data_IF_632264642457
#
_entry.id   IF_632264642457
#
_cell.length_a   1.000
_cell.length_b   1.000
_cell.length_c   1.000
_cell.angle_alpha   90.00
_cell.angle_beta   90.00
_cell.angle_gamma   90.00
#
_symmetry.space_group_name_H-M   'P 1'
#
loop_
_entity.id
_entity.type
_entity.pdbx_description
1 polymer ?
#
# COMPACT_ATOMS: atom_id res chain seq x y z
N UNK A 1 51.17 16.33 14.28
CA UNK A 1 50.74 16.22 12.77
C UNK A 1 49.11 16.02 12.70
N UNK A 2 48.16 16.62 12.91
CA UNK A 2 46.77 16.21 12.81
C UNK A 2 46.06 16.87 11.58
N UNK A 3 46.24 16.02 10.44
CA UNK A 3 45.33 16.82 9.28
C UNK A 3 43.94 16.54 9.48
N UNK A 4 43.25 17.83 9.54
CA UNK A 4 41.28 17.99 9.66
C UNK A 4 41.14 17.68 8.36
N UNK A 5 40.52 16.75 7.90
CA UNK A 5 40.09 16.21 7.03
C UNK A 5 38.57 17.28 7.08
N UNK A 6 38.66 18.62 6.86
CA UNK A 6 37.13 18.82 6.42
C UNK A 6 36.44 18.27 5.67
N UNK A 7 34.92 17.63 5.91
CA UNK A 7 34.67 17.38 5.34
C UNK A 7 33.32 18.03 4.68
N UNK A 8 33.67 18.74 3.29
CA UNK A 8 32.68 19.56 2.55
C UNK A 8 31.29 18.91 1.84
N UNK A 9 30.86 19.19 3.62
CA UNK A 9 28.95 18.55 3.60
C UNK A 9 28.51 19.68 1.97
N UNK A 10 28.43 19.13 0.57
CA UNK A 10 27.53 19.55 0.03
C UNK A 10 25.75 19.35 0.39
N UNK A 11 25.50 20.21 0.33
CA UNK A 11 24.16 20.35 0.72
C UNK A 11 23.46 20.05 -0.85
N UNK A 12 23.00 19.35 -1.09
CA UNK A 12 22.52 18.78 -1.79
C UNK A 12 21.00 18.62 -1.67
N UNK A 13 19.96 19.54 -1.98
CA UNK A 13 18.60 19.50 -1.98
C UNK A 13 17.96 18.30 -2.12
N UNK A 14 17.46 16.85 -1.73
CA UNK A 14 17.22 16.09 -1.96
C UNK A 14 16.07 16.32 -3.13
N UNK A 15 16.02 15.70 -3.93
CA UNK A 15 15.18 15.58 -5.65
C UNK A 15 13.40 15.43 -4.67
N UNK A 16 12.48 15.79 -4.88
CA UNK A 16 11.06 15.88 -3.86
C UNK A 16 10.92 14.62 -4.59
N UNK A 17 10.24 13.42 -3.89
CA UNK A 17 9.47 12.43 -3.69
C UNK A 17 8.35 12.77 -4.97
N UNK A 18 7.91 11.47 -5.80
CA UNK A 18 6.70 11.17 -6.38
C UNK A 18 5.48 11.20 -5.95
N UNK A 19 5.08 12.18 -5.85
CA UNK A 19 3.23 12.29 -5.27
C UNK A 19 2.36 11.80 -6.45
N UNK A 20 1.96 10.37 -5.68
CA UNK A 20 0.93 9.57 -6.27
C UNK A 20 -0.70 10.06 -5.08
N UNK A 21 -1.13 11.42 -5.47
CA UNK A 21 -2.59 11.67 -4.50
C UNK A 21 -3.76 11.22 -5.15
N UNK A 22 -4.18 9.84 -4.29
CA UNK A 22 -5.71 9.59 -4.62
C UNK A 22 -6.78 10.42 -4.98
N UNK A 23 -7.34 10.61 -5.84
CA UNK A 23 -8.10 11.38 -6.42
C UNK A 23 -9.90 11.30 -5.40
N UNK A 24 -9.70 9.76 -5.06
CA UNK A 24 -10.76 9.96 -3.52
C UNK A 24 -10.15 9.09 -2.49
N UNK A 25 -9.75 9.80 -1.22
CA UNK A 25 -9.21 9.98 -0.11
C UNK A 25 -9.78 8.25 0.68
N UNK A 26 -11.32 8.75 0.35
CA UNK A 26 -12.05 7.64 0.98
C UNK A 26 -11.90 6.25 0.71
N UNK A 27 -11.40 5.65 -0.89
CA UNK A 27 -11.18 4.31 -0.90
C UNK A 27 -10.18 4.23 -2.38
N UNK A 28 -9.09 3.46 -1.48
CA UNK A 28 -7.88 2.82 -2.43
C UNK A 28 -8.68 2.46 -3.53
N UNK A 29 -9.88 1.73 -3.92
CA UNK A 29 -10.45 1.00 -4.81
C UNK A 29 -11.15 1.93 -5.96
N UNK A 30 -11.61 2.11 -6.89
CA UNK A 30 -11.98 2.68 -7.97
C UNK A 30 -11.73 3.87 -8.11
N UNK A 31 -10.31 4.36 -7.92
CA UNK A 31 -9.89 5.57 -7.82
C UNK A 31 -8.94 5.74 -8.54
N UNK A 32 -8.28 7.22 -8.82
CA UNK A 32 -6.82 7.42 -9.88
C UNK A 32 -5.90 7.55 -9.38
N UNK A 33 -4.49 7.98 -9.12
CA UNK A 33 -3.65 8.25 -8.71
C UNK A 33 -3.12 9.44 -9.98
N UNK A 34 -3.53 10.57 -9.39
CA UNK A 34 -2.93 11.80 -10.03
C UNK A 34 -1.14 12.25 -9.28
N UNK A 35 -0.65 12.51 -10.37
CA UNK A 35 0.52 13.07 -10.45
C UNK A 35 0.38 15.04 -10.72
N UNK A 36 0.99 15.39 -10.38
CA UNK A 36 0.68 16.61 -10.19
C UNK A 36 -0.82 17.79 -10.92
N UNK A 37 -1.60 16.68 -10.25
CA UNK A 37 -3.18 17.10 -10.29
C UNK A 37 -3.69 16.37 -11.62
N UNK A 38 -2.82 15.62 -12.52
CA UNK A 38 -3.46 14.84 -13.78
C UNK A 38 -3.60 13.07 -13.08
N UNK A 39 -4.36 12.42 -13.82
CA UNK A 39 -4.31 11.21 -14.02
C UNK A 39 -3.53 10.47 -14.40
N UNK A 40 -2.58 9.65 -13.84
CA UNK A 40 -1.33 9.03 -13.87
C UNK A 40 -2.00 7.61 -13.86
N UNK A 41 -2.26 6.90 -12.80
CA UNK A 41 -2.69 5.54 -13.05
C UNK A 41 -4.05 5.35 -12.63
N UNK A 42 -5.05 4.22 -12.99
CA UNK A 42 -6.30 4.18 -12.57
C UNK A 42 -6.53 2.85 -12.11
N UNK A 43 -7.28 2.74 -10.69
CA UNK A 43 -7.26 1.49 -9.99
C UNK A 43 -8.67 1.20 -10.07
N UNK A 44 -9.12 0.12 -10.74
CA UNK A 44 -10.54 -0.24 -11.03
C UNK A 44 -10.20 -1.66 -10.69
N UNK A 45 -11.82 -2.52 -9.79
CA UNK A 45 -12.43 -3.31 -10.19
C UNK A 45 -13.14 -3.53 -10.66
N UNK A 46 -12.88 -5.02 -11.80
CA UNK A 46 -13.26 -5.28 -13.12
C UNK A 46 -14.97 -6.14 -12.80
N UNK A 47 -15.10 -6.70 -11.65
CA UNK A 47 -16.28 -7.63 -11.32
C UNK A 47 -16.74 -7.23 -10.32
N UNK A 48 -18.01 -7.63 -10.28
CA UNK A 48 -18.99 -7.42 -9.05
C UNK A 48 -18.86 -7.90 -7.78
N UNK A 49 -18.03 -8.74 -8.04
CA UNK A 49 -17.67 -9.49 -6.62
C UNK A 49 -16.36 -8.77 -5.64
N UNK A 50 -15.72 -7.20 -6.90
CA UNK A 50 -14.85 -7.01 -6.54
C UNK A 50 -13.22 -7.69 -5.86
N UNK A 51 -13.19 -9.06 -6.38
CA UNK A 51 -12.75 -10.10 -6.68
C UNK A 51 -10.91 -9.64 -7.62
N UNK A 52 -10.97 -8.88 -8.88
CA UNK A 52 -10.28 -8.37 -9.66
C UNK A 52 -9.99 -6.74 -9.79
N UNK A 53 -9.01 -6.62 -9.31
CA UNK A 53 -8.51 -5.00 -9.41
C UNK A 53 -7.53 -5.13 -10.67
N UNK A 54 -8.19 -4.30 -11.43
CA UNK A 54 -6.68 -3.63 -12.20
C UNK A 54 -6.31 -2.28 -12.06
N UNK A 55 -4.86 -2.23 -12.39
CA UNK A 55 -3.91 -1.14 -11.96
C UNK A 55 -3.01 -0.50 -13.40
N UNK A 56 -4.12 0.32 -14.22
CA UNK A 56 -3.70 0.73 -15.42
C UNK A 56 -2.92 2.11 -15.75
N UNK A 57 -1.80 2.18 -16.28
CA UNK A 57 -1.01 3.19 -16.62
C UNK A 57 -1.40 4.09 -17.62
N UNK A 58 -2.35 5.32 -17.37
CA UNK A 58 -3.42 6.22 -18.37
C UNK A 58 -2.39 6.86 -19.28
N UNK A 59 -1.47 6.43 -19.60
CA UNK A 59 -0.48 7.45 -20.41
C UNK A 59 0.07 6.10 -21.83
N UNK A 60 0.22 5.05 -21.35
CA UNK A 60 0.28 4.08 -22.01
C UNK A 60 -1.07 2.83 -22.34
N UNK A 61 -2.14 3.29 -21.41
CA UNK A 61 -3.26 2.44 -21.31
C UNK A 61 -2.60 1.27 -21.01
N UNK A 62 -1.78 0.82 -20.77
CA UNK A 62 -1.56 -0.54 -20.31
C UNK A 62 -1.76 -0.93 -19.21
N UNK A 63 -2.17 -2.08 -18.59
CA UNK A 63 -2.67 -2.67 -17.36
C UNK A 63 -1.09 -3.09 -16.55
N UNK A 64 -0.31 -2.52 -15.84
CA UNK A 64 0.80 -2.64 -15.20
C UNK A 64 0.50 -3.90 -14.22
N UNK A 65 -0.66 -4.33 -13.38
CA UNK A 65 -0.67 -5.42 -12.54
C UNK A 65 -2.05 -5.65 -12.74
N UNK A 66 -2.66 -6.69 -12.30
CA UNK A 66 -3.97 -7.33 -12.07
C UNK A 66 -3.70 -8.02 -10.67
N UNK A 67 -4.41 -7.56 -9.78
CA UNK A 67 -4.75 -7.91 -8.15
C UNK A 67 -5.71 -9.01 -8.71
N UNK A 68 -5.92 -11.04 -8.06
CA UNK A 68 -6.97 -11.60 -8.12
C UNK A 68 -6.90 -12.06 -7.14
N UNK A 69 -7.89 -11.73 -6.30
CA UNK A 69 -8.61 -12.23 -5.24
C UNK A 69 -9.32 -13.13 -4.95
N UNK A 70 -9.69 -14.37 -4.04
CA UNK A 70 -10.19 -15.16 -4.35
C UNK A 70 -10.48 -16.11 -2.57
N UNK A 71 -11.77 -16.13 -2.51
CA UNK A 71 -12.74 -16.46 -1.11
C UNK A 71 -12.10 -17.78 -1.08
N UNK A 72 -11.87 -18.80 -1.94
CA UNK A 72 -10.78 -20.31 -1.30
C UNK A 72 -9.86 -20.79 -1.63
N UNK A 73 -9.03 -19.52 -2.09
CA UNK A 73 -7.46 -19.87 -2.71
C UNK A 73 -6.96 -18.50 -2.55
N UNK A 74 -5.85 -19.13 -2.55
CA UNK A 74 -4.51 -18.06 -2.13
C UNK A 74 -4.94 -17.06 -3.34
N UNK A 75 -4.96 -15.79 -2.95
CA UNK A 75 -4.89 -14.22 -4.09
C UNK A 75 -3.49 -14.93 -5.28
N UNK A 76 -3.34 -13.82 -6.20
CA UNK A 76 -2.94 -13.93 -7.18
C UNK A 76 -2.45 -12.44 -7.56
N UNK A 77 -1.49 -11.92 -8.21
CA UNK A 77 -0.92 -11.03 -8.62
C UNK A 77 -0.71 -11.18 -10.15
N UNK A 78 -0.52 -10.90 -11.07
CA UNK A 78 0.11 -10.62 -12.01
C UNK A 78 0.57 -9.18 -12.51
N UNK A 79 1.60 -9.88 -13.59
CA UNK A 79 2.16 -8.09 -13.36
C UNK A 79 2.94 -8.50 -15.62
N UNK A 80 2.13 -8.20 -15.89
CA UNK A 80 2.39 -7.92 -17.21
C UNK A 80 3.85 -7.83 -17.92
N UNK A 81 4.54 -6.68 -17.38
CA UNK A 81 6.03 -6.64 -17.67
C UNK A 81 6.55 -7.33 -16.68
N UNK A 82 6.76 -7.81 -15.72
CA UNK A 82 7.43 -8.53 -14.61
C UNK A 82 7.02 -10.20 -14.60
N UNK A 83 8.16 -10.66 -14.32
CA UNK A 83 7.98 -12.29 -14.06
C UNK A 83 7.39 -13.26 -15.02
N UNK A 84 7.75 -12.56 -16.28
CA UNK A 84 7.58 -13.24 -17.48
C UNK A 84 6.23 -13.32 -18.04
N UNK A 85 5.13 -11.81 -17.60
CA UNK A 85 3.99 -11.79 -17.74
C UNK A 85 2.89 -12.76 -17.14
N UNK A 86 3.68 -13.83 -16.04
CA UNK A 86 3.00 -14.84 -15.49
C UNK A 86 2.28 -14.08 -14.16
N UNK A 87 1.15 -14.94 -13.78
CA UNK A 87 0.22 -14.88 -12.62
C UNK A 87 1.10 -15.52 -11.49
N UNK A 88 1.78 -14.63 -10.96
CA UNK A 88 2.58 -15.47 -9.32
C UNK A 88 1.52 -15.26 -8.18
N UNK A 89 1.59 -16.17 -7.10
CA UNK A 89 0.57 -16.27 -6.06
C UNK A 89 1.17 -14.76 -5.09
N UNK A 90 0.12 -14.42 -4.73
CA UNK A 90 0.16 -13.44 -3.61
C UNK A 90 1.38 -13.51 -2.39
N UNK A 91 0.93 -14.79 -1.80
CA UNK A 91 1.89 -15.36 -0.79
C UNK A 91 3.61 -15.83 -1.04
N UNK A 92 3.74 -15.88 -2.38
CA UNK A 92 5.10 -16.29 -2.91
C UNK A 92 5.65 -14.63 -3.19
N UNK A 93 4.88 -13.87 -4.08
CA UNK A 93 5.50 -12.06 -4.26
C UNK A 93 5.41 -11.33 -2.90
N UNK A 94 4.75 -11.37 -1.68
CA UNK A 94 3.95 -10.82 -0.51
C UNK A 94 4.23 -11.43 0.40
N UNK A 95 4.90 -11.54 0.91
CA UNK A 95 4.79 -12.36 2.27
C UNK A 95 5.00 -12.03 3.64
N UNK A 96 3.95 -11.99 4.17
CA UNK A 96 4.02 -11.30 5.75
C UNK A 96 4.88 -11.96 6.85
N UNK A 97 5.48 -11.04 7.91
CA UNK A 97 6.53 -11.29 8.19
C UNK A 97 6.26 -10.79 9.57
N UNK A 98 7.03 -11.14 10.64
CA UNK A 98 7.00 -10.33 11.82
C UNK A 98 8.12 -10.23 12.44
N UNK A 99 8.49 -8.68 12.61
CA UNK A 99 9.24 -8.25 13.16
C UNK A 99 10.10 -8.29 14.47
N UNK A 100 11.08 -8.15 14.50
CA UNK A 100 11.73 -8.23 15.96
C UNK A 100 11.10 -7.78 16.91
N UNK A 101 10.63 -6.36 16.78
CA UNK A 101 9.74 -5.49 17.19
C UNK A 101 8.26 -6.23 17.68
N UNK A 102 8.17 -6.98 17.35
CA UNK A 102 6.40 -7.38 17.08
C UNK A 102 5.94 -7.22 16.66
N UNK A 103 6.02 -6.32 15.51
CA UNK A 103 5.11 -5.22 14.59
C UNK A 103 5.11 -6.51 13.03
N UNK A 104 3.74 -6.26 12.96
CA UNK A 104 3.92 -6.95 11.16
C UNK A 104 4.47 -5.68 10.05
N UNK A 105 4.80 -6.46 9.09
CA UNK A 105 5.37 -6.17 8.59
C UNK A 105 5.29 -7.12 6.97
N UNK A 106 5.79 -6.46 5.86
CA UNK A 106 5.58 -6.88 4.48
C UNK A 106 6.49 -7.35 3.48
N UNK A 107 7.15 -8.93 2.93
CA UNK A 107 8.24 -8.37 2.46
C UNK A 107 8.25 -8.74 0.93
N UNK A 108 8.09 -7.90 -0.08
CA UNK A 108 7.82 -8.39 -1.71
C UNK A 108 9.34 -8.72 -2.26
N UNK A 109 9.40 -9.29 -2.60
CA UNK A 109 10.30 -10.15 -3.72
C UNK A 109 9.84 -9.98 -5.08
N UNK A 110 10.49 -8.70 -5.53
CA UNK A 110 10.79 -8.17 -6.86
C UNK A 110 11.75 -8.62 -7.65
N UNK A 111 11.87 -8.97 -8.95
CA UNK A 111 12.76 -9.23 -9.77
C UNK A 111 13.96 -8.31 -9.60
N UNK A 112 13.98 -6.94 -8.89
CA UNK A 112 14.81 -5.74 -8.51
C UNK A 112 15.32 -5.53 -7.42
N UNK A 113 14.94 -6.96 -6.33
CA UNK A 113 15.93 -6.90 -5.14
C UNK A 113 14.03 -7.53 -4.48
N UNK A 114 14.49 -7.15 -2.95
CA UNK A 114 13.08 -7.42 -1.40
C UNK A 114 13.49 -6.56 -1.22
N UNK A 115 12.13 -6.09 -0.82
CA UNK A 115 11.35 -4.58 -0.19
C UNK A 115 10.67 -4.76 1.09
N UNK A 116 10.40 -3.96 2.29
CA UNK A 116 9.74 -4.47 3.49
C UNK A 116 9.25 -3.38 3.11
N UNK A 117 7.77 -3.74 3.46
CA UNK A 117 6.37 -2.69 3.54
C UNK A 117 6.42 -2.76 5.26
N UNK A 118 6.36 -1.59 5.91
CA UNK A 118 6.17 -1.80 7.49
C UNK A 118 5.39 -0.66 8.33
N UNK A 119 4.13 -0.46 9.01
CA UNK A 119 3.71 0.09 9.71
C UNK A 119 4.94 1.05 10.63
N UNK A 120 4.64 2.58 10.24
CA UNK A 120 5.46 3.77 10.74
C UNK A 120 4.85 4.88 11.64
N UNK A 121 5.16 5.03 12.33
CA UNK A 121 3.75 5.81 13.62
C UNK A 121 3.79 7.40 12.76
N UNK A 122 4.89 7.72 12.10
CA UNK A 122 4.43 9.17 11.78
C UNK A 122 4.47 9.23 9.94
N UNK A 123 4.88 8.21 9.37
CA UNK A 123 4.45 7.71 7.62
C UNK A 123 3.03 7.04 7.50
N UNK A 124 2.82 6.47 8.65
CA UNK A 124 1.62 5.26 8.70
C UNK A 124 2.42 4.23 8.09
N UNK A 125 2.67 3.87 6.46
CA UNK A 125 3.45 3.31 6.02
C UNK A 125 4.47 3.23 5.62
N UNK A 126 5.24 2.44 5.52
CA UNK A 126 6.89 2.73 4.67
C UNK A 126 7.34 1.91 4.08
N UNK A 127 8.37 1.96 2.89
CA UNK A 127 8.47 1.02 2.03
C UNK A 127 10.27 1.30 2.30
N UNK A 128 10.74 0.31 2.27
CA UNK A 128 12.05 0.13 2.30
C UNK A 128 13.24 -0.96 1.69
N UNK A 129 14.27 -0.89 1.59
CA UNK A 129 14.92 -2.24 1.09
C UNK A 129 14.86 -3.07 2.29
N UNK A 130 14.90 -4.63 1.98
CA UNK A 130 14.98 -5.50 3.26
C UNK A 130 15.73 -5.28 4.07
N UNK A 131 17.25 -5.02 3.30
CA UNK A 131 18.63 -5.41 3.97
C UNK A 131 19.06 -3.14 4.17
N UNK A 132 18.25 -2.75 4.07
CA UNK A 132 18.63 -1.39 4.63
C UNK A 132 17.33 -0.49 5.02
N UNK A 133 17.14 -0.58 6.38
CA UNK A 133 15.36 0.30 7.16
C UNK A 133 15.65 1.53 6.79
N UNK A 134 16.95 2.31 6.89
CA UNK A 134 16.92 3.53 7.28
C UNK A 134 16.93 3.93 5.24
N UNK A 135 17.09 3.13 4.60
CA UNK A 135 16.33 3.74 2.95
C UNK A 135 15.05 3.94 3.08
N UNK A 136 14.29 4.92 3.07
CA UNK A 136 12.72 4.63 2.88
C UNK A 136 12.83 5.16 1.31
N UNK A 137 11.97 4.26 0.66
CA UNK A 137 11.84 4.20 -1.12
C UNK A 137 10.17 4.75 -1.27
N UNK A 138 9.62 4.66 -0.66
CA UNK A 138 7.94 4.73 -0.67
C UNK A 138 7.17 5.12 0.51
N UNK A 139 6.46 5.84 0.88
CA UNK A 139 5.76 5.92 2.33
C UNK A 139 4.50 6.73 1.92
N UNK A 140 3.09 6.67 2.87
CA UNK A 140 1.80 7.29 2.61
C UNK A 140 2.04 8.57 3.37
N UNK A 141 1.54 9.46 2.58
CA UNK A 141 0.87 10.68 3.34
C UNK A 141 -0.56 10.89 3.94
N UNK A 142 -0.69 10.61 4.84
CA UNK A 142 -2.42 10.70 5.10
C UNK A 142 -2.60 11.86 6.34
N UNK A 143 -2.68 13.23 5.40
CA UNK A 143 -3.00 14.51 5.94
C UNK A 143 -3.89 15.23 5.05
N UNK A 144 -5.24 15.30 5.57
CA UNK A 144 -6.37 15.97 5.07
C UNK A 144 -6.11 17.20 4.66
N UNK A 145 -6.11 17.43 3.07
CA UNK A 145 -7.11 17.26 2.10
C UNK A 145 -6.54 15.78 1.45
N UNK A 146 -5.26 15.51 1.43
CA UNK A 146 -4.76 14.83 0.89
C UNK A 146 -4.25 13.25 1.76
N UNK A 147 -4.35 12.59 0.58
CA UNK A 147 -3.93 10.94 0.80
C UNK A 147 -3.58 10.39 -0.55
N UNK A 148 -1.88 10.26 -0.12
CA UNK A 148 -1.08 10.01 -1.41
C UNK A 148 0.21 8.77 -1.05
N UNK A 149 0.37 8.57 -2.25
CA UNK A 149 1.36 7.12 -2.15
C UNK A 149 2.85 8.64 -2.92
N UNK A 150 3.81 8.68 -1.81
CA UNK A 150 4.89 9.05 -2.22
C UNK A 150 5.95 8.07 -2.42
N UNK A 151 6.93 7.90 -3.99
CA UNK A 151 8.00 7.20 -3.83
C UNK A 151 9.16 8.28 -4.49
N UNK A 152 10.50 8.07 -3.78
CA UNK A 152 11.88 8.50 -3.80
C UNK A 152 11.75 8.21 -5.60
N UNK A 153 12.52 9.19 -6.17
CA UNK A 153 13.02 9.17 -7.51
C UNK A 153 13.68 7.92 -8.26
N UNK A 154 14.13 7.40 -7.14
CA UNK A 154 15.35 5.94 -6.93
C UNK A 154 14.49 5.09 -6.99
N UNK A 155 13.26 5.10 -6.53
CA UNK A 155 12.89 3.39 -6.91
C UNK A 155 11.37 4.00 -8.08
N UNK A 156 11.34 4.86 -8.75
CA UNK A 156 10.16 5.13 -9.81
C UNK A 156 10.22 3.73 -10.91
N UNK A 157 11.34 3.06 -10.93
CA UNK A 157 11.33 1.96 -11.76
C UNK A 157 11.05 0.15 -11.35
N UNK A 158 10.13 0.67 -10.20
CA UNK A 158 9.25 -0.03 -9.14
C UNK A 158 7.99 -0.21 -8.78
N UNK A 159 7.31 1.05 -10.07
CA UNK A 159 6.07 1.26 -9.53
C UNK A 159 5.32 0.40 -9.65
N UNK A 160 5.13 -0.42 -10.57
CA UNK A 160 4.38 -1.26 -11.33
C UNK A 160 4.43 -2.87 -9.99
N UNK A 161 5.70 -2.83 -9.21
CA UNK A 161 4.98 -3.56 -7.57
C UNK A 161 4.90 -2.50 -6.46
N UNK A 162 4.98 -1.63 -6.26
CA UNK A 162 5.21 -0.82 -5.27
C UNK A 162 3.43 -0.27 -4.99
N UNK A 163 2.80 0.19 -6.39
CA UNK A 163 1.30 0.63 -6.40
C UNK A 163 0.57 -0.64 -5.73
N UNK A 164 0.36 -1.99 -6.65
CA UNK A 164 -0.21 -3.05 -6.42
C UNK A 164 0.05 -3.33 -4.82
N UNK A 165 1.30 -3.24 -4.28
CA UNK A 165 1.57 -3.78 -2.74
C UNK A 165 0.91 -2.89 -1.83
N UNK A 166 0.86 -1.62 -2.11
CA UNK A 166 0.22 -0.29 -1.74
C UNK A 166 -1.54 -0.78 -1.68
N UNK A 167 -1.42 -0.81 -2.56
CA UNK A 167 -3.58 -0.95 -2.36
C UNK A 167 -3.93 -2.45 -2.09
N UNK A 168 -3.17 -3.21 -1.61
CA UNK A 168 -3.32 -4.60 -1.05
C UNK A 168 -3.13 -4.40 0.20
N UNK A 169 -1.92 -3.46 1.18
CA UNK A 169 -1.71 -3.37 1.90
C UNK A 169 -3.18 -2.30 2.50
N UNK A 170 -3.06 -1.41 1.91
CA UNK A 170 -4.41 -0.41 2.34
C UNK A 170 -5.86 -0.90 2.26
N UNK A 171 -6.12 -2.05 1.48
CA UNK A 171 -7.45 -2.57 1.52
C UNK A 171 -7.16 -3.51 2.32
N UNK A 172 -6.33 -3.98 3.15
CA UNK A 172 -6.45 -5.03 4.36
C UNK A 172 -6.59 -4.22 5.62
N UNK A 173 -6.17 -2.85 5.83
CA UNK A 173 -6.12 -2.73 6.98
C UNK A 173 -7.50 -1.67 7.08
N UNK A 174 -8.23 -1.77 5.76
CA UNK A 174 -9.74 -1.12 6.06
C UNK A 174 -10.53 -2.19 6.23
N UNK A 175 -10.31 -3.38 5.66
CA UNK A 175 -11.31 -4.19 5.92
C UNK A 175 -10.70 -4.95 7.61
N UNK A 176 -9.77 -4.45 8.35
CA UNK A 176 -9.28 -5.31 9.98
C UNK A 176 -10.05 -4.28 10.70
N UNK A 177 -9.88 -2.81 10.30
CA UNK A 177 -11.22 -1.22 11.07
C UNK A 177 -12.36 -1.97 10.72
N UNK A 178 -12.86 -2.38 9.57
CA UNK A 178 -14.14 -2.65 9.65
C UNK A 178 -14.84 -3.90 10.61
N UNK A 179 -13.89 -5.00 10.89
CA UNK A 179 -14.19 -6.04 11.38
C UNK A 179 -14.13 -5.81 12.84
N UNK A 180 -13.08 -4.74 12.98
CA UNK A 180 -13.12 -4.51 14.50
C UNK A 180 -14.20 -3.45 15.10
N UNK A 181 -14.96 -2.57 14.25
CA UNK A 181 -16.10 -1.80 14.49
C UNK A 181 -17.31 -3.04 14.37
N UNK A 182 -17.61 -3.96 13.55
CA UNK A 182 -18.44 -5.00 13.45
C UNK A 182 -18.69 -5.69 15.12
N UNK A 183 -17.55 -6.13 15.37
CA UNK A 183 -17.21 -6.91 16.90
C UNK A 183 -17.74 -5.92 17.97
N UNK A 184 -17.29 -4.55 17.87
CA UNK A 184 -17.52 -3.56 19.05
C UNK A 184 -19.45 -3.26 18.96
N UNK A 185 -19.94 -2.98 17.54
CA UNK A 185 -20.97 -3.03 17.31
C UNK A 185 -21.91 -4.56 17.92
N UNK A 186 -21.75 -5.44 17.83
CA UNK A 186 -21.88 -6.67 18.18
C UNK A 186 -21.96 -7.44 19.54
N UNK A 187 -20.58 -6.13 20.21
CA UNK A 187 -20.82 -6.04 22.08
C UNK A 187 -22.29 -5.23 22.28
N UNK A 188 -22.19 -4.39 21.63
CA UNK A 188 -23.03 -2.72 22.42
C UNK A 188 -24.44 -3.30 22.26
N UNK A 189 -24.94 -4.27 21.32
CA UNK A 189 -26.28 -4.72 20.68
C UNK A 189 -26.78 -6.22 22.22
N UNK A 190 -25.94 -6.77 22.53
CA UNK A 190 -26.51 -7.39 23.81
C UNK A 190 -27.05 -6.96 25.12
N UNK A 191 -26.89 -5.93 25.23
CA UNK A 191 -27.76 -4.87 26.42
C UNK A 191 -28.93 -4.88 26.39
N UNK A 192 -29.36 -5.07 24.95
CA UNK A 192 -30.41 -4.83 24.79
C UNK A 192 -31.64 -6.06 25.80
N UNK A 193 -31.46 -5.66 26.90
CA UNK A 193 -33.09 -6.67 27.63
C UNK A 193 -34.11 -6.87 26.91
N UNK A 194 -34.31 -8.38 27.07
CA UNK A 194 -35.76 -8.67 26.48
C UNK A 194 -37.22 -8.45 27.41
N UNK A 195 -37.00 -7.71 28.17
CA UNK A 195 -38.06 -7.37 29.10
C UNK A 195 -38.19 -5.57 29.33
N UNK A 196 -38.88 -5.22 28.35
CA UNK A 196 -39.18 -3.79 28.07
C UNK A 196 -40.27 -3.72 28.90
N UNK A 197 -40.58 -3.80 30.27
CA UNK A 197 -41.65 -3.39 31.21
C UNK A 197 -42.74 -1.73 30.83
N UNK A 198 -43.90 -1.82 30.72
CA UNK A 198 -44.45 -0.55 30.55
C UNK A 198 -44.68 -0.04 31.28
N UNK A 199 -44.60 1.70 32.42
CA UNK A 199 -44.96 2.27 33.03
C UNK A 199 -45.83 2.66 32.65
N UNK A 200 -47.17 2.70 33.91
CA UNK A 200 -48.36 3.10 33.62
C UNK A 200 -48.37 4.92 33.77
#
# INVERSE_FOLDING_TARGET
MESKLDSQLTLINPEPPLELVLEKSSTPLNTRLLVDGKPRYKVSTVDRDANITDVTDLRTNEVVATIRRRSFFSDKVKFPRRFGGKSVKKEDWMTEVKLNTGHEAWVINSESGKFLWRWDRALRMVLTPENDTDQILAFVKDEPPVFALCVKRSAEGSLDEIIPGFMILEHRLRMDTKSLRIADGWGANERSTPWGTPLS
#
